data_IF_915817608071
#
_entry.id   IF_915817608071
#
_cell.length_a   1.000
_cell.length_b   1.000
_cell.length_c   1.000
_cell.angle_alpha   90.00
_cell.angle_beta   90.00
_cell.angle_gamma   90.00
#
_symmetry.space_group_name_H-M   'P 1'
#
loop_
_entity.id
_entity.type
_entity.pdbx_description
1 polymer ?
#
# COMPACT_ATOMS: atom_id res chain seq x y z
N UNK A 1 -13.81 -44.05 58.12
CA UNK A 1 -15.19 -43.52 57.43
C UNK A 1 -14.27 -41.94 57.35
N UNK A 2 -14.15 -41.46 56.20
CA UNK A 2 -14.49 -40.72 55.16
C UNK A 2 -15.43 -39.92 55.65
N UNK A 3 -14.64 -38.50 55.49
CA UNK A 3 -14.67 -37.87 54.21
C UNK A 3 -14.40 -37.01 53.97
N UNK A 4 -13.94 -36.73 52.71
CA UNK A 4 -13.09 -35.72 51.44
C UNK A 4 -13.84 -33.98 51.61
N UNK A 5 -12.71 -33.39 51.26
CA UNK A 5 -13.48 -32.11 50.74
C UNK A 5 -12.43 -31.59 49.96
N UNK A 6 -12.66 -31.59 48.91
CA UNK A 6 -11.93 -31.20 47.66
C UNK A 6 -12.01 -30.00 47.16
N UNK A 7 -10.71 -29.50 47.09
CA UNK A 7 -11.11 -27.79 46.19
C UNK A 7 -10.16 -27.71 45.31
N UNK A 8 -9.65 -28.24 43.95
CA UNK A 8 -8.79 -27.73 43.17
C UNK A 8 -9.38 -26.63 42.82
N UNK A 9 -8.69 -25.63 43.00
CA UNK A 9 -8.89 -24.15 42.10
C UNK A 9 -8.03 -24.47 40.81
N UNK A 10 -8.35 -25.14 39.68
CA UNK A 10 -7.90 -24.51 38.33
C UNK A 10 -7.84 -23.91 37.88
N UNK A 11 -6.88 -22.72 38.07
CA UNK A 11 -6.99 -21.36 36.75
C UNK A 11 -6.15 -21.50 35.88
N UNK A 12 -7.33 -22.32 34.54
CA UNK A 12 -7.28 -22.10 33.78
C UNK A 12 -7.01 -20.68 32.86
N UNK A 13 -5.53 -20.03 32.49
CA UNK A 13 -5.91 -18.94 31.76
C UNK A 13 -5.84 -19.57 30.53
N UNK A 14 -7.08 -19.54 29.94
CA UNK A 14 -7.33 -19.46 28.34
C UNK A 14 -6.81 -18.19 27.55
N UNK A 15 -5.71 -17.98 27.39
CA UNK A 15 -5.21 -17.16 26.42
C UNK A 15 -5.74 -17.32 24.95
N UNK A 16 -6.93 -16.88 24.58
CA UNK A 16 -7.56 -17.42 23.20
C UNK A 16 -7.19 -15.38 22.96
N UNK A 17 -5.80 -15.91 22.50
CA UNK A 17 -5.44 -14.71 21.16
C UNK A 17 -6.49 -13.97 20.61
N UNK A 18 -6.77 -13.40 20.87
CA UNK A 18 -7.97 -12.46 19.30
C UNK A 18 -6.34 -11.93 18.51
N UNK A 19 -6.41 -12.66 17.57
CA UNK A 19 -5.85 -11.57 16.50
C UNK A 19 -6.45 -10.67 15.88
N UNK A 20 -6.90 -9.52 16.33
CA UNK A 20 -6.96 -8.31 15.51
C UNK A 20 -6.25 -7.97 14.16
N UNK A 21 -6.30 -8.06 13.11
CA UNK A 21 -5.57 -7.65 12.17
C UNK A 21 -6.33 -5.84 12.74
N UNK A 22 -5.23 -4.93 12.49
CA UNK A 22 -5.15 -3.75 12.72
C UNK A 22 -4.69 -2.97 11.22
N UNK A 23 -5.55 -3.28 10.37
CA UNK A 23 -5.45 -2.31 8.94
C UNK A 23 -6.50 -1.25 9.20
N UNK A 24 -5.99 -0.03 9.16
CA UNK A 24 -6.67 0.55 9.50
C UNK A 24 -7.23 1.82 8.21
N UNK A 25 -8.49 1.78 7.49
CA UNK A 25 -8.62 2.24 5.97
C UNK A 25 -9.36 3.87 6.51
N UNK A 26 -8.64 5.10 5.72
CA UNK A 26 -9.31 6.18 5.78
C UNK A 26 -9.05 6.88 4.09
N UNK A 27 -10.10 7.58 4.14
CA UNK A 27 -10.68 8.31 3.25
C UNK A 27 -10.93 10.16 3.22
N UNK A 28 -10.08 10.41 4.55
CA UNK A 28 -10.22 12.06 4.83
C UNK A 28 -9.02 12.07 4.97
N UNK A 29 -7.46 11.86 4.77
CA UNK A 29 -6.92 12.16 5.04
C UNK A 29 -6.26 12.85 3.60
N UNK A 30 -6.44 12.60 2.61
CA UNK A 30 -5.55 12.92 1.47
C UNK A 30 -6.02 14.99 1.56
N UNK A 31 -4.83 15.42 0.88
CA UNK A 31 -4.42 16.69 0.75
C UNK A 31 -4.29 17.14 -0.78
N UNK A 32 -4.91 18.45 -1.04
CA UNK A 32 -4.36 19.09 -2.47
C UNK A 32 -2.81 19.02 -2.63
N UNK A 33 -2.72 17.99 -3.74
CA UNK A 33 -1.43 18.12 -4.37
C UNK A 33 -0.70 19.27 -4.55
N UNK A 34 0.84 19.76 -4.60
CA UNK A 34 1.09 21.20 -4.87
C UNK A 34 1.80 21.34 -6.46
N UNK A 35 1.73 20.38 -7.38
CA UNK A 35 1.69 20.29 -8.35
C UNK A 35 0.27 20.08 -9.26
N UNK A 36 -0.54 20.04 -8.59
CA UNK A 36 -1.97 20.08 -9.43
C UNK A 36 -2.59 18.24 -9.80
N UNK A 37 -1.82 17.17 -8.90
CA UNK A 37 -2.15 15.78 -9.30
C UNK A 37 -3.25 15.78 -8.71
N UNK A 38 -4.21 16.48 -8.37
CA UNK A 38 -5.13 16.09 -7.36
C UNK A 38 -4.92 15.88 -5.72
N UNK A 39 -5.12 14.81 -5.45
CA UNK A 39 -4.68 14.46 -4.18
C UNK A 39 -3.67 13.62 -4.06
N UNK A 40 -2.79 14.24 -2.72
CA UNK A 40 -1.80 13.05 -1.91
C UNK A 40 -1.87 12.41 -0.82
N UNK A 41 -0.79 12.27 -0.03
CA UNK A 41 -0.44 12.07 1.31
C UNK A 41 0.05 13.14 2.02
N UNK A 42 -0.40 13.22 3.08
CA UNK A 42 0.28 14.96 3.81
C UNK A 42 1.84 14.52 3.91
N UNK A 43 2.10 13.38 4.06
CA UNK A 43 3.27 13.20 4.85
C UNK A 43 4.22 13.13 3.53
N UNK A 44 3.94 13.21 2.31
CA UNK A 44 5.28 13.72 1.56
C UNK A 44 4.40 14.67 -0.05
N UNK A 45 5.18 15.60 -0.65
CA UNK A 45 5.09 16.20 -1.25
C UNK A 45 5.55 15.73 -2.79
N UNK A 46 4.11 15.53 -3.68
CA UNK A 46 4.43 15.00 -5.28
C UNK A 46 5.75 15.35 -6.05
N UNK A 47 6.66 17.06 -5.73
CA UNK A 47 7.72 17.43 -5.63
C UNK A 47 8.74 16.91 -5.21
N UNK A 48 8.95 15.91 -4.76
CA UNK A 48 9.55 15.15 -3.91
C UNK A 48 9.93 13.74 -3.60
N UNK A 49 9.95 13.72 -5.20
CA UNK A 49 10.09 12.01 -5.62
C UNK A 49 11.38 11.35 -4.43
N UNK A 50 12.05 11.86 -4.24
CA UNK A 50 13.49 11.16 -3.68
C UNK A 50 12.91 10.46 -2.03
N UNK A 51 11.77 10.99 -1.88
CA UNK A 51 11.41 10.49 -0.40
C UNK A 51 11.52 11.33 0.57
N UNK A 52 11.11 11.40 1.65
CA UNK A 52 10.82 11.98 2.46
C UNK A 52 11.16 11.56 4.05
N UNK A 53 11.61 11.60 5.15
CA UNK A 53 11.41 10.78 6.19
C UNK A 53 10.61 9.58 6.28
N UNK A 54 11.33 8.74 5.14
CA UNK A 54 10.61 7.07 5.17
C UNK A 54 9.30 6.88 4.45
N UNK A 55 9.09 8.09 3.34
CA UNK A 55 7.85 8.02 2.93
C UNK A 55 8.49 8.32 1.36
N UNK A 56 7.90 7.48 0.28
CA UNK A 56 8.41 7.27 -0.73
C UNK A 56 6.88 7.61 -1.81
N UNK A 57 6.79 8.62 -2.90
CA UNK A 57 5.91 8.88 -3.97
C UNK A 57 6.32 8.18 -5.07
N UNK A 58 5.09 7.46 -6.12
CA UNK A 58 5.09 7.42 -7.50
C UNK A 58 3.99 7.98 -7.67
N UNK A 59 4.42 9.26 -8.56
CA UNK A 59 3.75 9.94 -9.57
C UNK A 59 3.59 9.30 -10.91
N UNK A 60 3.14 10.07 -11.65
CA UNK A 60 2.98 9.61 -12.83
C UNK A 60 3.56 10.31 -14.22
N UNK A 61 4.23 11.81 -13.56
CA UNK A 61 4.83 12.77 -14.12
C UNK A 61 5.53 13.29 -13.90
N UNK A 62 6.54 13.46 -15.36
CA UNK A 62 7.93 13.60 -15.66
C UNK A 62 8.11 14.68 -14.40
N UNK A 63 8.93 14.77 -13.27
CA UNK A 63 9.65 15.49 -12.64
C UNK A 63 10.34 16.57 -13.51
N UNK A 64 10.29 18.21 -13.29
CA UNK A 64 10.63 19.05 -14.61
C UNK A 64 12.38 18.93 -13.92
N UNK A 65 13.06 18.71 -14.70
CA UNK A 65 14.85 19.06 -14.33
C UNK A 65 15.43 18.02 -14.26
N UNK A 66 15.08 16.81 -13.92
CA UNK A 66 15.62 15.71 -13.81
C UNK A 66 16.75 15.54 -14.61
N UNK A 67 17.68 14.99 -14.36
CA UNK A 67 18.59 14.54 -15.33
C UNK A 67 18.29 13.18 -16.20
N UNK A 68 18.35 12.45 -17.42
CA UNK A 68 18.49 12.03 -18.08
C UNK A 68 18.58 10.32 -17.56
N UNK A 69 19.41 10.67 -16.47
CA UNK A 69 19.79 9.06 -15.86
C UNK A 69 18.72 8.83 -14.97
N UNK A 70 18.01 9.33 -14.54
CA UNK A 70 16.77 9.73 -13.36
C UNK A 70 15.30 10.06 -14.19
N UNK A 71 15.32 10.14 -15.58
CA UNK A 71 13.89 9.90 -16.11
C UNK A 71 13.12 8.68 -15.85
N UNK A 72 11.83 8.95 -15.18
CA UNK A 72 11.07 7.72 -15.37
C UNK A 72 10.47 7.33 -16.56
N UNK A 73 10.46 6.03 -16.35
CA UNK A 73 9.81 5.12 -18.00
C UNK A 73 8.84 5.68 -18.96
N UNK A 74 8.61 5.98 -20.28
CA UNK A 74 7.93 6.61 -20.55
C UNK A 74 7.26 5.85 -21.58
N UNK A 75 7.74 4.25 -21.47
CA UNK A 75 7.31 3.11 -22.73
C UNK A 75 5.47 3.08 -22.01
N UNK A 76 5.34 3.31 -21.06
CA UNK A 76 4.33 2.97 -20.48
C UNK A 76 3.21 4.15 -21.20
N UNK A 77 3.50 5.56 -21.86
CA UNK A 77 2.74 6.37 -21.87
C UNK A 77 1.81 6.31 -23.19
N UNK A 78 0.36 6.78 -23.35
CA UNK A 78 -0.50 6.26 -23.96
C UNK A 78 -0.21 6.97 -25.06
N UNK A 79 -0.30 6.49 -26.74
CA UNK A 79 -0.59 6.94 -27.77
C UNK A 79 0.66 8.24 -28.11
N UNK A 80 1.96 7.87 -27.74
CA UNK A 80 2.95 8.84 -27.65
C UNK A 80 3.45 9.34 -29.31
N UNK A 81 3.07 8.50 -30.18
CA UNK A 81 2.80 8.73 -31.42
C UNK A 81 1.78 9.94 -32.20
N UNK A 82 1.13 10.18 -31.30
CA UNK A 82 0.23 11.70 -31.61
C UNK A 82 -0.36 12.40 -30.51
N UNK A 83 0.16 11.92 -29.19
CA UNK A 83 -0.24 12.70 -28.41
C UNK A 83 1.18 12.84 -27.08
N UNK A 84 2.18 13.47 -28.09
CA UNK A 84 3.30 13.67 -27.02
C UNK A 84 3.54 13.62 -25.83
N UNK A 85 3.05 12.88 -24.77
CA UNK A 85 3.25 12.61 -23.42
C UNK A 85 4.28 12.36 -23.02
N UNK A 86 5.53 11.93 -24.07
CA UNK A 86 6.76 11.26 -23.68
C UNK A 86 7.68 12.93 -23.10
N UNK A 87 6.82 13.92 -22.97
CA UNK A 87 7.52 15.56 -22.07
C UNK A 87 6.88 15.76 -20.99
N UNK A 88 6.03 14.62 -20.08
CA UNK A 88 5.41 15.02 -19.45
C UNK A 88 4.90 14.19 -18.68
N UNK A 89 4.67 12.60 -19.07
CA UNK A 89 4.00 12.09 -18.51
C UNK A 89 5.61 10.29 -18.37
N UNK A 90 5.25 10.03 -16.93
CA UNK A 90 6.67 8.74 -16.91
C UNK A 90 5.76 7.83 -15.82
N UNK A 91 6.70 6.39 -15.76
CA UNK A 91 6.33 5.64 -14.46
C UNK A 91 7.83 6.15 -14.04
N UNK A 92 7.93 6.28 -12.67
CA UNK A 92 9.34 7.21 -11.77
C UNK A 92 9.84 5.78 -11.27
N UNK A 93 8.93 5.04 -10.72
CA UNK A 93 9.94 4.00 -10.07
C UNK A 93 10.67 3.00 -10.61
N UNK A 94 10.37 3.11 -12.50
CA UNK A 94 11.16 2.49 -13.12
C UNK A 94 12.69 2.76 -14.04
N UNK A 95 12.33 4.34 -13.42
CA UNK A 95 13.76 5.34 -14.04
C UNK A 95 14.37 6.71 -13.46
N UNK A 96 13.73 6.86 -12.80
CA UNK A 96 14.40 7.66 -11.82
C UNK A 96 13.29 8.23 -10.07
N UNK A 97 12.57 7.37 -9.85
CA UNK A 97 11.58 7.51 -8.73
C UNK A 97 11.93 6.53 -7.31
N UNK A 98 11.45 5.38 -7.13
CA UNK A 98 11.41 4.69 -5.89
C UNK A 98 12.69 3.78 -6.78
N UNK A 99 13.34 3.69 -6.09
CA UNK A 99 14.74 2.40 -6.49
C UNK A 99 14.03 0.83 -5.93
N UNK A 100 14.24 0.44 -6.70
CA UNK A 100 14.19 -1.02 -6.29
C UNK A 100 12.17 -1.54 -5.92
N UNK A 101 11.77 -0.79 -6.53
CA UNK A 101 10.26 -0.50 -7.08
C UNK A 101 10.21 -1.51 -8.78
N UNK A 102 9.57 -2.28 -8.64
CA UNK A 102 8.95 -3.36 -9.83
C UNK A 102 7.91 -3.35 -10.43
N UNK A 103 7.40 -2.96 -11.70
CA UNK A 103 6.28 -2.51 -11.88
C UNK A 103 6.24 -3.37 -13.13
N UNK A 104 4.88 -4.32 -13.18
CA UNK A 104 4.92 -4.90 -14.00
C UNK A 104 3.51 -5.65 -14.51
N UNK A 105 2.69 -5.15 -15.86
CA UNK A 105 2.02 -5.55 -16.28
C UNK A 105 0.57 -6.93 -16.66
N UNK A 106 0.14 -7.49 -16.43
CA UNK A 106 -0.60 -8.71 -16.59
C UNK A 106 -0.31 -9.14 -18.35
N UNK A 107 -0.62 -8.06 -19.28
CA UNK A 107 0.04 -7.91 -20.28
C UNK A 107 1.06 -6.86 -20.94
N UNK A 108 1.61 -6.80 -21.91
CA UNK A 108 3.33 -6.21 -21.67
C UNK A 108 3.71 -5.84 -23.15
N UNK A 109 2.91 -6.50 -24.56
CA UNK A 109 3.32 -6.59 -25.57
C UNK A 109 3.14 -5.24 -26.30
N UNK A 110 3.40 -4.75 -27.22
CA UNK A 110 3.17 -3.54 -28.27
C UNK A 110 2.02 -3.07 -28.67
N UNK A 111 1.20 -4.67 -28.09
CA UNK A 111 -0.19 -4.36 -29.23
C UNK A 111 -1.22 -4.34 -27.95
N UNK A 112 -1.17 -4.78 -26.66
CA UNK A 112 -1.95 -5.54 -26.28
C UNK A 112 -1.26 -4.97 -24.35
N UNK A 113 -0.78 -3.30 -24.66
CA UNK A 113 -0.38 -2.73 -22.80
C UNK A 113 -1.22 -2.23 -22.16
N UNK A 114 -1.58 -3.16 -21.36
CA UNK A 114 -2.81 -2.73 -20.34
C UNK A 114 -2.58 -1.60 -18.91
N UNK A 115 -1.00 -1.60 -18.85
CA UNK A 115 -0.24 -0.14 -17.83
C UNK A 115 -0.46 0.53 -18.68
N UNK A 116 -0.98 2.08 -18.86
CA UNK A 116 -0.89 3.27 -19.33
C UNK A 116 -0.96 4.47 -18.72
N UNK A 117 -0.37 5.49 -19.12
CA UNK A 117 0.17 7.04 -18.35
C UNK A 117 -0.97 7.71 -19.85
N UNK A 118 -1.12 8.76 -18.77
CA UNK A 118 -1.94 9.57 -19.80
C UNK A 118 -2.26 11.12 -18.53
N UNK A 119 -2.23 12.12 -19.21
CA UNK A 119 -3.12 13.63 -19.06
C UNK A 119 -4.52 13.53 -19.60
N UNK A 120 -5.63 14.43 -19.15
CA UNK A 120 -6.97 14.47 -19.09
C UNK A 120 -7.32 13.13 -19.63
N UNK A 121 -8.39 12.88 -19.80
CA UNK A 121 -9.78 12.06 -20.21
C UNK A 121 -9.79 11.67 -21.42
N UNK A 122 -10.02 10.92 -21.86
CA UNK A 122 -10.37 9.94 -22.85
C UNK A 122 -11.24 9.05 -22.93
N UNK A 123 -12.48 9.18 -22.95
CA UNK A 123 -13.57 8.37 -23.05
C UNK A 123 -13.97 7.10 -23.52
N UNK A 124 -13.88 6.21 -22.62
CA UNK A 124 -14.00 4.49 -22.98
C UNK A 124 -12.41 3.81 -22.92
N UNK A 125 -11.54 4.73 -22.49
CA UNK A 125 -10.24 4.36 -22.53
C UNK A 125 -9.43 4.30 -20.85
N UNK A 126 -9.67 5.93 -20.60
CA UNK A 126 -8.85 6.73 -18.79
C UNK A 126 -9.52 7.66 -18.52
N UNK A 127 -10.14 8.06 -17.62
CA UNK A 127 -10.29 9.01 -17.03
C UNK A 127 -9.51 10.13 -15.98
N UNK A 128 -8.96 11.13 -16.16
CA UNK A 128 -8.10 11.67 -14.96
C UNK A 128 -8.83 11.89 -13.95
N UNK A 129 -8.36 11.91 -12.87
CA UNK A 129 -8.45 11.71 -11.25
C UNK A 129 -9.68 12.78 -10.88
N UNK A 130 -10.64 13.05 -10.63
CA UNK A 130 -11.49 14.79 -9.97
C UNK A 130 -10.10 15.63 -9.95
N UNK A 131 -10.23 16.61 -10.48
CA UNK A 131 -9.18 18.19 -10.30
C UNK A 131 -7.70 17.57 -10.32
N UNK A 132 -7.41 16.37 -11.13
CA UNK A 132 -6.00 16.24 -11.21
C UNK A 132 -5.89 16.85 -12.88
N UNK A 133 -5.32 17.58 -12.66
CA UNK A 133 -4.66 18.39 -13.94
C UNK A 133 -3.28 17.81 -14.98
N UNK A 134 -2.18 16.84 -14.32
CA UNK A 134 -1.20 16.40 -14.78
C UNK A 134 -1.19 14.68 -15.42
N UNK A 135 -0.28 14.21 -15.39
CA UNK A 135 -0.64 12.49 -15.68
C UNK A 135 -0.93 11.51 -14.13
N UNK A 136 -1.62 10.55 -14.96
CA UNK A 136 -1.85 9.55 -14.01
C UNK A 136 -1.99 8.90 -14.52
N UNK A 137 -1.40 7.12 -13.83
CA UNK A 137 -1.80 5.75 -14.36
C UNK A 137 -3.26 5.50 -14.47
N UNK A 138 -3.15 4.31 -15.48
CA UNK A 138 -4.39 3.88 -15.60
C UNK A 138 -4.45 2.61 -16.13
N UNK A 139 -5.07 1.39 -16.01
CA UNK A 139 -4.95 -0.15 -15.99
C UNK A 139 -6.07 -0.20 -17.23
N UNK A 140 -6.64 -0.87 -18.25
CA UNK A 140 -7.12 -0.83 -18.97
C UNK A 140 -7.54 -2.37 -19.66
N UNK A 141 -8.08 -3.08 -19.68
CA UNK A 141 -8.85 -3.93 -20.55
C UNK A 141 -9.49 -3.84 -22.12
N UNK A 142 -8.94 -2.34 -22.77
CA UNK A 142 -9.57 -2.23 -23.83
C UNK A 142 -9.37 -3.31 -25.36
N UNK A 143 -7.85 -3.49 -24.73
CA UNK A 143 -7.24 -4.06 -25.77
C UNK A 143 -6.97 -6.00 -25.61
N UNK A 144 -7.70 -5.98 -24.33
CA UNK A 144 -7.19 -7.68 -24.37
C UNK A 144 -8.31 -8.60 -24.34
N UNK A 145 -9.83 -8.15 -24.89
CA UNK A 145 -10.76 -8.41 -25.11
C UNK A 145 -11.91 -8.83 -24.40
N UNK A 146 -13.10 -9.09 -24.41
CA UNK A 146 -14.05 -9.32 -23.65
C UNK A 146 -13.94 -10.08 -21.94
N UNK A 147 -14.38 -8.79 -21.24
CA UNK A 147 -13.89 -10.06 -20.08
C UNK A 147 -12.56 -10.35 -19.43
N UNK A 148 -11.56 -10.11 -20.04
CA UNK A 148 -10.37 -10.44 -19.67
C UNK A 148 -10.15 -9.30 -18.49
N UNK A 149 -9.28 -9.95 -17.37
CA UNK A 149 -8.89 -8.95 -16.24
C UNK A 149 -7.42 -8.60 -16.46
N UNK A 150 -7.22 -7.35 -16.86
CA UNK A 150 -6.18 -6.06 -16.74
C UNK A 150 -5.69 -5.50 -15.49
N UNK A 151 -4.53 -6.16 -15.01
CA UNK A 151 -3.94 -5.76 -13.98
C UNK A 151 -2.03 -5.04 -13.59
N UNK A 152 -1.75 -4.41 -12.73
CA UNK A 152 -0.75 -3.85 -13.01
C UNK A 152 -0.23 -4.49 -11.77
N UNK A 153 1.12 -5.03 -11.16
CA UNK A 153 1.90 -5.60 -10.02
C UNK A 153 2.96 -4.34 -9.85
N UNK A 154 2.98 -4.21 -8.61
CA UNK A 154 4.20 -3.20 -8.02
C UNK A 154 4.50 -3.90 -7.10
N UNK A 155 5.70 -4.43 -7.26
CA UNK A 155 6.43 -5.29 -6.21
C UNK A 155 7.54 -4.57 -5.67
N UNK A 156 7.44 -4.56 -4.18
CA UNK A 156 8.34 -3.39 -3.46
C UNK A 156 9.25 -4.41 -2.70
N UNK A 157 9.70 -5.86 -3.02
CA UNK A 157 10.36 -6.90 -2.36
C UNK A 157 12.05 -6.53 -2.50
N UNK A 158 12.35 -5.96 -3.28
CA UNK A 158 13.67 -5.05 -3.78
C UNK A 158 13.65 -4.30 -2.72
N UNK A 159 12.95 -3.04 -2.51
CA UNK A 159 13.50 -1.81 -2.21
C UNK A 159 13.01 -2.13 -0.46
N UNK A 160 12.32 -3.17 0.17
CA UNK A 160 12.45 -3.66 1.40
C UNK A 160 13.70 -4.55 2.19
N UNK A 161 14.42 -4.83 0.28
CA UNK A 161 15.73 -5.67 1.18
C UNK A 161 16.34 -4.58 1.25
N UNK A 162 16.69 -3.64 0.33
CA UNK A 162 17.69 -2.64 0.41
C UNK A 162 17.45 -1.87 1.69
N UNK A 163 16.49 -1.94 2.22
CA UNK A 163 16.15 -0.75 3.17
C UNK A 163 16.23 -1.55 5.06
N UNK A 164 16.71 -3.07 4.96
CA UNK A 164 17.22 -3.70 6.24
C UNK A 164 15.48 -4.28 6.60
N UNK A 165 15.39 -4.41 8.20
CA UNK A 165 14.48 -4.80 8.69
C UNK A 165 13.08 -3.78 8.63
N UNK A 166 12.63 -3.77 7.74
CA UNK A 166 11.57 -2.38 7.33
C UNK A 166 10.45 -3.38 6.81
N UNK A 167 9.43 -2.68 7.13
CA UNK A 167 7.86 -3.27 6.29
C UNK A 167 7.04 -1.83 5.62
N UNK A 168 6.24 -2.17 4.78
CA UNK A 168 5.54 -0.96 4.79
C UNK A 168 4.26 -0.72 5.30
N UNK A 169 4.18 0.17 6.36
CA UNK A 169 3.64 0.15 7.34
C UNK A 169 2.23 1.71 7.11
N UNK A 170 2.72 2.36 5.93
CA UNK A 170 1.90 3.54 5.29
C UNK A 170 1.56 2.90 4.24
N UNK A 171 0.08 3.26 3.37
CA UNK A 171 0.15 2.86 1.76
C UNK A 171 -1.42 4.28 1.74
N UNK A 172 -0.82 5.49 0.79
CA UNK A 172 -1.59 6.05 0.58
C UNK A 172 -1.58 6.20 -1.19
N UNK A 173 -3.24 6.36 -1.95
CA UNK A 173 -2.73 6.30 -3.23
C UNK A 173 -4.30 7.69 -3.86
N UNK A 174 -4.04 8.41 -4.86
CA UNK A 174 -5.46 9.07 -5.32
C UNK A 174 -6.48 7.95 -6.07
N UNK A 175 -7.52 7.35 -5.43
CA UNK A 175 -8.22 6.50 -6.88
C UNK A 175 -9.19 7.62 -7.74
N UNK A 176 -9.24 7.70 -8.44
CA UNK A 176 -10.12 8.38 -9.90
C UNK A 176 -11.10 7.39 -10.29
N UNK A 177 -12.40 8.07 -10.23
CA UNK A 177 -13.25 7.29 -11.26
C UNK A 177 -13.41 6.41 -10.55
N UNK A 178 -13.33 5.49 -9.38
CA UNK A 178 -13.71 4.31 -9.18
C UNK A 178 -15.06 3.48 -9.28
N UNK A 179 -14.66 2.71 -10.29
CA UNK A 179 -15.96 1.68 -10.58
C UNK A 179 -16.15 0.74 -9.77
N UNK A 180 -17.05 -0.26 -9.69
CA UNK A 180 -17.45 -1.47 -9.63
C UNK A 180 -16.77 -2.67 -9.63
N UNK A 181 -16.02 -2.83 -11.34
CA UNK A 181 -15.04 -3.84 -11.63
C UNK A 181 -13.75 -2.97 -11.51
N UNK A 182 -12.64 -2.28 -10.20
CA UNK A 182 -11.61 -1.74 -10.09
C UNK A 182 -11.99 -2.69 -8.55
N UNK A 183 -10.61 -3.26 -8.41
CA UNK A 183 -9.85 -3.35 -7.04
C UNK A 183 -8.55 -3.42 -7.10
N UNK A 184 -8.03 -2.97 -5.18
CA UNK A 184 -6.77 -3.20 -5.29
C UNK A 184 -6.42 -4.04 -4.04
N UNK A 185 -5.39 -5.04 -4.59
CA UNK A 185 -4.68 -6.39 -3.95
C UNK A 185 -3.66 -6.29 -3.17
N UNK A 186 -3.49 -6.81 -2.24
CA UNK A 186 -2.53 -6.81 -1.51
C UNK A 186 -1.96 -8.07 -1.18
N UNK A 187 -0.44 -8.43 -0.90
CA UNK A 187 0.20 -9.43 -1.12
C UNK A 187 1.39 -9.66 -0.17
N UNK A 188 1.73 -10.21 0.52
CA UNK A 188 2.83 -10.70 1.52
C UNK A 188 3.29 -12.57 1.03
N UNK A 189 4.38 -12.21 0.49
CA UNK A 189 5.13 -13.25 -0.03
C UNK A 189 4.30 -13.96 -0.63
N UNK A 190 3.55 -13.19 -1.95
CA UNK A 190 2.55 -14.11 -2.98
C UNK A 190 1.45 -14.76 -2.00
N UNK A 191 1.27 -14.56 -1.07
CA UNK A 191 -0.05 -14.95 -0.07
C UNK A 191 -0.99 -13.47 -0.17
N UNK A 192 -2.27 -13.42 -0.64
CA UNK A 192 -3.28 -12.26 -0.33
C UNK A 192 -3.55 -12.03 1.45
N UNK A 193 -3.33 -10.65 1.26
CA UNK A 193 -3.57 -10.60 2.91
C UNK A 193 -4.69 -9.52 2.78
N UNK A 194 -5.14 -9.08 1.78
CA UNK A 194 -5.97 -7.72 1.64
C UNK A 194 -6.57 -7.59 0.41
N UNK A 195 -7.98 -7.55 0.35
CA UNK A 195 -7.86 -6.41 -0.79
C UNK A 195 -9.34 -5.37 -0.65
N UNK A 196 -9.21 -3.98 -1.44
CA UNK A 196 -9.79 -3.42 -0.96
C UNK A 196 -10.65 -3.25 -2.57
N UNK A 197 -12.30 -3.48 -2.44
CA UNK A 197 -12.97 -3.58 -3.88
C UNK A 197 -13.49 -1.88 -3.83
N UNK A 198 -13.79 -1.38 -5.19
CA UNK A 198 -14.20 -0.71 -5.53
C UNK A 198 -15.69 -0.57 -5.08
N UNK A 199 -16.55 -1.55 -5.23
CA UNK A 199 -18.20 -1.70 -4.71
C UNK A 199 -18.00 -1.53 -3.29
N UNK A 200 -16.78 -1.95 -2.69
CA UNK A 200 -16.81 -1.50 -1.00
C UNK A 200 -17.08 -0.53 -0.66
N UNK A 201 -15.69 0.57 -1.41
CA UNK A 201 -15.36 1.65 -1.48
C UNK A 201 -16.45 2.98 -2.02
N UNK A 202 -17.17 2.64 -3.24
CA UNK A 202 -18.32 3.41 -3.55
C UNK A 202 -19.35 2.95 -2.51
N UNK A 203 -19.85 1.98 -2.03
CA UNK A 203 -20.91 1.55 -0.48
C UNK A 203 -20.40 2.55 0.45
N UNK A 204 -19.46 2.45 1.09
CA UNK A 204 -18.93 3.18 2.07
C UNK A 204 -19.09 4.59 2.13
N UNK A 205 -18.53 5.42 0.59
CA UNK A 205 -18.83 6.78 0.94
C UNK A 205 -20.05 7.40 0.06
N UNK A 206 -20.89 6.40 -0.31
CA UNK A 206 -22.38 7.06 -1.28
C UNK A 206 -22.34 7.23 -2.40
N UNK A 207 -20.98 6.82 -3.11
CA UNK A 207 -20.27 6.86 -4.32
C UNK A 207 -21.22 6.42 -5.58
N UNK A 208 -21.11 7.35 -6.73
CA UNK A 208 -21.50 6.94 -8.37
C UNK A 208 -20.76 5.85 -9.06
N UNK A 209 -20.46 4.37 -9.49
CA UNK A 209 -19.46 4.00 -9.69
C UNK A 209 -19.14 5.13 -11.52
N UNK A 210 -17.98 4.89 -11.85
CA UNK A 210 -17.09 5.42 -12.56
C UNK A 210 -17.30 7.06 -13.28
N UNK A 211 -17.71 7.35 -11.74
CA UNK A 211 -17.91 9.08 -11.85
C UNK A 211 -16.98 9.82 -11.84
N UNK A 212 -16.53 10.57 -12.81
CA UNK A 212 -15.45 11.50 -13.37
C UNK A 212 -14.90 12.86 -12.37
N UNK A 213 -16.03 13.50 -11.55
CA UNK A 213 -16.37 14.55 -10.81
C UNK A 213 -16.52 14.52 -9.30
N UNK A 214 -17.19 13.48 -9.32
CA UNK A 214 -17.91 13.40 -7.96
C UNK A 214 -16.43 12.86 -6.69
N UNK A 215 -16.49 13.74 -5.47
CA UNK A 215 -15.23 13.25 -4.57
C UNK A 215 -15.82 11.63 -4.11
N UNK A 216 -17.09 11.68 -3.82
CA UNK A 216 -17.35 10.22 -3.51
C UNK A 216 -16.98 9.34 -4.65
N UNK A 217 -16.28 9.48 -5.50
CA UNK A 217 -16.11 8.77 -6.98
C UNK A 217 -14.50 8.85 -7.24
N UNK A 218 -14.10 10.06 -6.28
CA UNK A 218 -12.59 10.07 -6.54
C UNK A 218 -12.29 10.59 -5.27
N UNK A 219 -11.06 9.59 -4.73
CA UNK A 219 -10.72 9.64 -3.41
C UNK A 219 -9.10 9.48 -2.92
N UNK A 220 -8.74 10.12 -2.26
CA UNK A 220 -7.84 9.45 -1.72
C UNK A 220 -7.74 8.37 -0.64
N UNK A 221 -7.34 7.23 -0.74
CA UNK A 221 -7.37 5.97 -0.06
C UNK A 221 -6.23 5.98 1.02
N UNK A 222 -6.34 5.92 2.45
CA UNK A 222 -4.99 5.73 2.94
C UNK A 222 -5.67 4.41 3.54
N UNK A 223 -3.65 3.67 3.83
CA UNK A 223 -4.07 2.29 4.62
C UNK A 223 -3.32 2.39 5.60
N UNK A 224 -3.33 1.86 6.66
CA UNK A 224 -2.21 1.96 7.87
C UNK A 224 -2.17 0.68 8.22
N UNK A 225 -1.21 0.39 8.36
CA UNK A 225 -0.96 -1.37 8.87
C UNK A 225 -0.03 -1.72 10.15
N UNK A 226 -0.56 -2.54 10.43
CA UNK A 226 0.05 -3.59 11.73
C UNK A 226 1.67 -4.12 11.00
N UNK A 227 2.92 -3.84 11.34
CA UNK A 227 4.51 -4.33 11.21
C UNK A 227 4.19 -6.06 10.78
N UNK A 228 3.24 -6.48 11.21
CA UNK A 228 3.06 -8.21 11.13
C UNK A 228 1.54 -8.15 10.04
N UNK A 229 0.70 -7.63 9.42
CA UNK A 229 0.09 -6.97 8.29
C UNK A 229 0.62 -6.67 7.33
N UNK A 230 2.33 -6.04 7.21
CA UNK A 230 2.39 -5.59 6.12
C UNK A 230 2.54 -6.45 5.12
N UNK A 231 2.52 -5.43 3.54
CA UNK A 231 2.58 -6.19 2.32
C UNK A 231 4.02 -6.02 1.52
N UNK A 232 4.35 -6.76 0.65
CA UNK A 232 5.66 -6.55 -0.44
C UNK A 232 5.02 -6.05 -1.42
N UNK A 233 3.88 -6.44 -2.40
CA UNK A 233 3.32 -6.59 -3.19
C UNK A 233 2.09 -5.99 -3.50
N UNK A 234 1.47 -4.76 -3.95
CA UNK A 234 0.56 -4.05 -4.55
C UNK A 234 -0.09 -4.42 -6.10
N UNK A 235 -1.39 -5.40 -6.37
CA UNK A 235 -1.58 -5.47 -7.58
C UNK A 235 -2.88 -4.32 -7.86
N UNK A 236 -2.97 -4.01 -8.96
CA UNK A 236 -4.02 -3.03 -8.81
C UNK A 236 -4.77 -4.04 -10.54
N UNK A 237 -6.31 -4.03 -10.49
CA UNK A 237 -6.85 -4.64 -11.67
C UNK A 237 -8.16 -3.92 -12.06
N UNK A 238 -8.44 -4.37 -13.18
CA UNK A 238 -9.95 -4.16 -13.98
C UNK A 238 -10.54 -4.96 -14.30
N UNK A 239 -11.85 -4.96 -14.13
CA UNK A 239 -12.82 -5.68 -15.39
C UNK A 239 -13.30 -5.07 -16.21
N UNK A 240 -13.41 -3.43 -16.09
CA UNK A 240 -14.39 -2.63 -16.58
C UNK A 240 -13.14 -1.90 -17.60
N UNK A 241 -13.73 -0.29 -18.02
CA UNK A 241 -13.20 0.09 -19.30
C UNK A 241 -11.52 0.36 -18.49
N UNK A 242 -11.70 0.88 -17.60
CA UNK A 242 -9.98 1.24 -16.96
C UNK A 242 -10.37 1.31 -15.26
N UNK A 243 -8.83 1.45 -14.46
CA UNK A 243 -9.24 2.04 -13.15
C UNK A 243 -8.16 2.74 -13.42
N UNK A 244 -8.41 3.84 -12.51
CA UNK A 244 -7.55 5.06 -12.61
C UNK A 244 -6.84 5.61 -11.07
N UNK A 245 -5.55 5.66 -11.14
CA UNK A 245 -4.99 5.84 -9.85
C UNK A 245 -3.70 7.31 -10.06
N UNK A 246 -3.41 7.19 -9.26
CA UNK A 246 -2.28 8.88 -9.05
C UNK A 246 -1.54 8.83 -7.65
N UNK A 247 -0.61 9.41 -7.46
CA UNK A 247 0.24 9.46 -6.21
C UNK A 247 0.08 8.29 -5.59
N UNK A 248 0.79 7.71 -5.44
CA UNK A 248 0.90 6.00 -5.10
C UNK A 248 2.37 6.59 -3.90
N UNK A 249 1.83 6.51 -2.57
CA UNK A 249 2.80 6.73 -1.46
C UNK A 249 2.85 6.06 -0.84
N UNK A 250 3.82 5.17 0.07
CA UNK A 250 4.26 4.08 0.88
C UNK A 250 4.78 5.62 2.24
N UNK A 251 4.48 4.23 3.08
CA UNK A 251 5.59 4.84 3.96
C UNK A 251 6.69 3.66 5.01
N UNK A 252 7.48 3.53 4.97
CA UNK A 252 8.64 2.44 6.11
C UNK A 252 8.82 2.80 7.18
N UNK A 253 8.56 1.66 8.13
CA UNK A 253 8.76 1.54 9.39
C UNK A 253 9.91 0.49 9.36
N UNK A 254 10.73 0.45 10.56
CA UNK A 254 11.52 -0.59 11.14
C UNK A 254 10.64 -1.41 11.89
N UNK A 255 10.84 -2.58 11.54
CA UNK A 255 10.22 -3.79 12.83
C UNK A 255 10.72 -3.03 14.45
N UNK A 256 9.48 -3.18 14.66
CA UNK A 256 9.62 -2.61 16.59
C UNK A 256 10.29 -3.75 17.15
N UNK A 257 10.92 -3.47 17.97
CA UNK A 257 12.15 -4.13 18.85
C UNK A 257 10.76 -4.48 20.34
N UNK A 258 10.31 -5.82 20.18
CA UNK A 258 9.86 -6.53 21.33
C UNK A 258 10.63 -6.87 21.98
N UNK A 259 10.70 -5.72 23.54
CA UNK A 259 11.33 -6.27 24.45
C UNK A 259 10.86 -7.24 24.72
N UNK A 260 10.88 -8.46 25.11
CA UNK A 260 10.44 -9.75 24.99
C UNK A 260 11.16 -9.50 26.88
N UNK A 261 10.39 -9.48 27.64
CA UNK A 261 9.90 -9.50 29.43
C UNK A 261 11.08 -10.73 29.95
N UNK A 262 12.29 -10.12 30.51
CA UNK A 262 13.18 -11.27 31.36
C UNK A 262 12.67 -12.25 31.81
N UNK A 263 12.97 -13.15 31.13
CA UNK A 263 12.61 -14.81 31.44
C UNK A 263 11.89 -14.90 32.88
N UNK A 264 10.92 -15.59 33.38
CA UNK A 264 10.65 -15.33 34.57
C UNK A 264 11.27 -16.61 35.35
N UNK A 265 12.14 -17.03 34.83
CA UNK A 265 13.27 -18.19 34.63
C UNK A 265 14.29 -17.13 35.77
N UNK A 266 14.84 -15.98 35.42
CA UNK A 266 15.53 -14.89 36.26
C UNK A 266 15.15 -14.72 37.48
N UNK A 267 13.69 -14.47 37.70
CA UNK A 267 13.09 -13.78 38.76
C UNK A 267 13.30 -14.75 39.29
N UNK A 268 12.80 -15.85 39.14
CA UNK A 268 12.88 -17.29 40.13
C UNK A 268 13.72 -17.58 40.24
N UNK A 269 15.11 -17.80 39.89
CA UNK A 269 16.57 -17.61 39.84
C UNK A 269 16.57 -17.15 41.35
N UNK A 270 16.30 -15.59 40.84
CA UNK A 270 17.25 -14.97 41.70
C UNK A 270 16.37 -14.47 43.22
N UNK A 271 15.04 -15.01 43.35
CA UNK A 271 13.68 -15.83 44.12
C UNK A 271 14.56 -16.52 44.83
N UNK A 272 14.85 -17.75 44.47
CA UNK A 272 15.58 -19.06 44.92
C UNK A 272 16.86 -18.84 45.58
N UNK A 273 17.75 -17.98 44.56
CA UNK A 273 18.82 -17.58 45.79
C UNK A 273 18.85 -17.05 46.99
N UNK A 274 17.42 -15.98 47.13
CA UNK A 274 17.57 -15.02 47.93
C UNK A 274 17.10 -16.05 49.01
N UNK A 275 15.85 -17.35 48.91
CA UNK A 275 15.61 -17.84 49.80
C UNK A 275 16.39 -18.83 50.10
N UNK A 276 17.15 -19.38 49.32
CA UNK A 276 18.40 -20.08 50.11
C UNK A 276 19.47 -19.36 50.69
N UNK A 277 20.20 -18.32 50.65
CA UNK A 277 20.70 -17.47 51.46
C UNK A 277 19.90 -17.38 52.49
N UNK A 278 18.57 -16.51 52.86
CA UNK A 278 17.54 -16.79 54.11
C UNK A 278 17.65 -17.77 54.68
N UNK A 279 17.28 -19.18 54.00
CA UNK A 279 17.56 -20.50 54.80
C UNK A 279 18.93 -21.00 55.68
N UNK A 280 19.70 -20.45 54.80
CA UNK A 280 20.98 -20.70 54.88
C UNK A 280 21.75 -19.88 56.55
N UNK A 281 21.30 -19.03 57.07
CA UNK A 281 21.16 -18.39 58.12
C UNK A 281 20.48 -18.33 59.26
N UNK A 282 19.41 -19.24 59.47
CA UNK A 282 18.56 -19.75 59.94
C UNK A 282 18.83 -20.65 60.63
N UNK A 283 19.81 -21.23 60.27
CA UNK A 283 20.85 -22.76 60.82
C UNK A 283 22.12 -22.66 61.98
N UNK A 284 22.17 -21.29 62.20
CA UNK A 284 23.09 -20.72 63.03
C UNK A 284 22.93 -20.98 64.75
#
# INVERSE_FOLDING_TARGET
MSKFNKLALAALISASSLTASAVEINFTSGVTATDSSGLTSQFIDPLDPQGTNGFFIETFDQIPGTPDELLGETGFNANSDTENFDSECAVNSLGGGISGVSVTPSAADDTDNVLNVRSGTNVGVGAAPANDETCFGYVTNADLGTNEEASVTFDYSQLLSENGDTGITYLGFYWGSVDTFNDFTFFSNGVEVATLTGVELLAQLDGTSGDQLDDNSNVYVEIEFDFEDQFDTLVFSTRGVAAEFDNIVIGLSQRPIIETPAPAGLALLAGGLLLLSLRSRSKK
#
